data_IF_014841702883
#
_entry.id   IF_014841702883
#
_cell.length_a   1.000
_cell.length_b   1.000
_cell.length_c   1.000
_cell.angle_alpha   90.00
_cell.angle_beta   90.00
_cell.angle_gamma   90.00
#
_symmetry.space_group_name_H-M   'P 1'
#
loop_
_entity.id
_entity.type
_entity.pdbx_description
1 polymer ?
#
# COMPACT_ATOMS: atom_id res chain seq x y z
N UNK A 1 -0.28 1.31 -24.93
CA UNK A 1 0.13 0.05 -24.26
C UNK A 1 1.52 0.81 -23.57
N UNK A 2 2.48 1.96 -24.18
CA UNK A 2 3.34 2.72 -23.68
C UNK A 2 2.84 3.06 -22.04
N UNK A 3 1.72 4.02 -22.22
CA UNK A 3 0.96 5.20 -21.14
C UNK A 3 1.25 4.21 -20.17
N UNK A 4 0.06 2.80 -20.03
CA UNK A 4 -0.22 1.97 -19.19
C UNK A 4 0.77 1.30 -18.50
N UNK A 5 1.97 0.61 -19.48
CA UNK A 5 3.33 0.15 -18.94
C UNK A 5 4.33 1.33 -18.29
N UNK A 6 4.46 2.58 -18.34
CA UNK A 6 5.06 3.79 -17.68
C UNK A 6 4.00 4.09 -16.16
N UNK A 7 2.57 4.42 -16.41
CA UNK A 7 2.07 4.24 -14.92
C UNK A 7 2.58 2.94 -14.33
N UNK A 8 2.31 1.91 -15.01
CA UNK A 8 2.33 0.14 -13.98
C UNK A 8 3.67 0.70 -13.08
N UNK A 9 4.62 0.66 -14.15
CA UNK A 9 6.16 0.77 -13.26
C UNK A 9 6.54 2.09 -12.37
N UNK A 10 5.99 2.77 -12.83
CA UNK A 10 5.69 4.42 -12.08
C UNK A 10 5.05 4.31 -10.60
N UNK A 11 3.72 3.73 -10.89
CA UNK A 11 3.31 3.31 -9.51
C UNK A 11 4.37 2.11 -8.55
N UNK A 12 5.02 0.86 -9.53
CA UNK A 12 5.31 0.39 -8.43
C UNK A 12 7.03 1.03 -7.65
N UNK A 13 7.44 1.84 -8.48
CA UNK A 13 8.30 1.90 -7.92
C UNK A 13 8.12 3.41 -6.63
N UNK A 14 6.82 3.50 -7.25
CA UNK A 14 6.37 5.28 -6.20
C UNK A 14 6.22 4.53 -4.94
N UNK A 15 5.45 3.49 -4.88
CA UNK A 15 5.39 2.90 -4.11
C UNK A 15 5.95 1.99 -2.88
N UNK A 16 7.14 1.83 -3.57
CA UNK A 16 8.31 1.03 -2.62
C UNK A 16 8.61 2.12 -2.36
N UNK A 17 9.09 2.98 -2.53
CA UNK A 17 9.95 4.57 -2.00
C UNK A 17 8.95 4.47 -0.71
N UNK A 18 7.45 5.24 -0.96
CA UNK A 18 6.53 5.24 -0.06
C UNK A 18 6.15 4.43 0.51
N UNK A 19 6.36 3.52 0.63
CA UNK A 19 6.31 1.96 1.80
C UNK A 19 6.99 2.15 2.97
N UNK A 20 8.79 2.98 2.61
CA UNK A 20 9.67 3.01 3.42
C UNK A 20 9.49 3.79 3.96
N UNK A 21 9.71 5.16 3.42
CA UNK A 21 9.19 6.32 4.33
C UNK A 21 8.74 6.18 5.16
N UNK A 22 7.06 5.89 4.99
CA UNK A 22 6.07 5.31 5.81
C UNK A 22 6.01 4.78 6.59
N UNK A 23 7.09 3.39 6.82
CA UNK A 23 7.19 2.71 7.56
C UNK A 23 8.07 3.23 8.71
N UNK A 24 9.34 3.81 8.28
CA UNK A 24 10.19 4.17 9.38
C UNK A 24 10.19 5.76 9.27
N UNK A 25 9.11 6.07 8.71
CA UNK A 25 8.71 7.58 9.40
C UNK A 25 7.94 8.14 10.28
N UNK A 26 7.23 7.55 9.81
CA UNK A 26 5.45 7.15 10.24
C UNK A 26 5.00 6.42 11.80
N UNK A 27 5.64 5.05 10.67
CA UNK A 27 4.88 4.04 12.04
C UNK A 27 5.68 3.35 12.88
N UNK A 28 7.26 3.61 12.92
CA UNK A 28 7.88 3.65 13.90
C UNK A 28 7.91 5.12 14.85
N UNK A 29 7.71 6.28 14.22
CA UNK A 29 7.39 7.42 14.93
C UNK A 29 6.08 7.91 15.50
N UNK A 30 5.68 8.59 14.90
CA UNK A 30 3.95 9.34 15.61
C UNK A 30 3.02 8.30 15.43
N UNK A 31 3.11 6.98 14.93
CA UNK A 31 1.95 6.36 14.63
C UNK A 31 2.32 4.33 15.49
N UNK A 32 3.62 4.60 16.05
CA UNK A 32 3.83 3.47 16.90
C UNK A 32 2.92 2.68 17.46
N UNK A 33 2.26 3.78 18.16
CA UNK A 33 1.19 2.84 19.17
C UNK A 33 0.11 1.85 18.43
N UNK A 34 0.15 1.99 17.01
CA UNK A 34 -0.85 1.49 16.12
C UNK A 34 0.50 -0.17 15.36
N UNK A 35 1.25 0.63 14.93
CA UNK A 35 2.00 -0.66 14.80
C UNK A 35 2.72 -1.28 15.76
N UNK A 36 3.09 -1.26 17.03
CA UNK A 36 3.32 -1.72 18.04
C UNK A 36 2.96 -3.47 17.91
N UNK A 37 1.83 -3.81 17.80
CA UNK A 37 0.87 -5.04 17.99
C UNK A 37 1.51 -5.73 16.61
N UNK A 38 2.03 -5.43 15.94
CA UNK A 38 3.01 -6.03 14.53
C UNK A 38 4.32 -6.80 15.10
N UNK A 39 5.03 -5.72 15.84
CA UNK A 39 5.98 -6.35 16.11
C UNK A 39 6.07 -7.31 17.51
N UNK A 40 5.03 -7.64 17.96
CA UNK A 40 4.54 -8.59 19.27
C UNK A 40 3.86 -9.98 18.65
N UNK A 41 3.85 -11.23 19.56
CA UNK A 41 3.19 -12.42 18.93
C UNK A 41 1.73 -12.00 18.68
N UNK A 42 1.20 -12.52 17.85
CA UNK A 42 -0.29 -12.27 17.87
C UNK A 42 -1.30 -12.56 18.66
N UNK A 43 -1.85 -11.87 18.93
CA UNK A 43 -2.79 -12.14 20.14
C UNK A 43 -4.13 -11.88 19.26
N UNK A 44 -5.15 -13.23 18.74
CA UNK A 44 -6.55 -13.27 18.32
C UNK A 44 -6.74 -12.99 16.93
N UNK A 45 -7.66 -12.83 16.93
CA UNK A 45 -8.29 -12.34 15.49
C UNK A 45 -8.07 -10.86 14.77
N UNK A 46 -7.72 -9.71 15.24
CA UNK A 46 -7.65 -8.77 15.51
C UNK A 46 -6.80 -7.73 15.66
N UNK A 47 -6.06 -7.26 15.21
CA UNK A 47 -4.30 -6.52 15.80
C UNK A 47 -5.35 -4.77 15.71
N UNK A 48 -4.40 -4.09 16.36
CA UNK A 48 -4.64 -1.98 16.47
C UNK A 48 -3.76 -1.91 15.19
N UNK A 49 -3.00 -2.92 14.76
CA UNK A 49 -2.26 -2.60 13.17
C UNK A 49 -3.24 -3.18 12.07
N UNK A 50 -4.37 -3.67 12.06
CA UNK A 50 -5.46 -4.01 10.88
C UNK A 50 -6.20 -2.25 10.64
N UNK A 51 -5.72 -1.16 11.81
CA UNK A 51 -6.25 -0.08 11.63
C UNK A 51 -5.36 0.63 9.48
N UNK A 52 -4.25 0.00 9.74
CA UNK A 52 -3.69 0.31 8.66
C UNK A 52 -4.21 -0.21 7.44
N UNK A 53 -4.47 -1.65 7.14
CA UNK A 53 -4.85 -1.82 6.02
C UNK A 53 -6.37 -1.13 5.78
N UNK A 54 -7.31 -0.51 7.00
CA UNK A 54 -8.71 0.21 6.45
C UNK A 54 -8.10 1.21 6.17
N UNK A 55 -7.19 2.07 6.13
CA UNK A 55 -6.92 3.60 6.21
C UNK A 55 -6.22 3.45 4.40
N UNK A 56 -5.72 1.93 3.68
CA UNK A 56 -5.13 2.08 3.18
C UNK A 56 -6.30 1.12 1.91
N UNK A 57 -6.86 0.39 2.65
CA UNK A 57 -7.91 -0.16 1.42
C UNK A 57 -9.28 1.00 0.87
N UNK A 58 -9.68 1.51 2.08
CA UNK A 58 -11.02 2.13 1.65
C UNK A 58 -10.33 3.79 0.54
N UNK A 59 -9.53 3.89 0.38
CA UNK A 59 -9.18 4.96 -0.32
C UNK A 59 -9.19 4.32 -1.81
N UNK A 60 -8.33 3.16 -2.05
CA UNK A 60 -7.92 2.65 -3.11
C UNK A 60 -9.63 1.97 -3.89
N UNK A 61 -10.39 1.43 -2.79
CA UNK A 61 -11.93 1.16 -3.12
C UNK A 61 -12.07 2.21 -3.71
N UNK A 62 -12.32 3.52 -3.14
CA UNK A 62 -13.24 4.60 -3.64
C UNK A 62 -12.66 5.03 -4.76
N UNK A 63 -11.14 4.98 -4.77
CA UNK A 63 -10.84 5.36 -6.30
C UNK A 63 -10.94 4.18 -7.27
N UNK A 64 -11.29 3.04 -6.88
CA UNK A 64 -11.63 2.22 -7.86
C UNK A 64 -12.92 2.19 -8.32
N UNK A 65 -13.73 2.88 -7.38
CA UNK A 65 -15.49 2.72 -8.01
C UNK A 65 -15.40 3.93 -8.60
N UNK A 66 -14.61 5.56 -8.26
CA UNK A 66 -14.97 6.57 -8.88
C UNK A 66 -14.28 6.25 -10.63
N UNK A 67 -12.87 6.28 -10.83
CA UNK A 67 -12.76 5.44 -11.97
C UNK A 67 -13.69 4.33 -13.21
N UNK A 68 -14.59 3.57 -12.41
CA UNK A 68 -15.38 2.60 -12.75
C UNK A 68 -16.38 3.29 -13.16
N UNK A 69 -16.88 4.70 -12.46
CA UNK A 69 -18.44 4.74 -12.58
C UNK A 69 -18.31 6.38 -13.23
N UNK A 70 -17.10 6.92 -14.02
CA UNK A 70 -16.82 8.13 -14.13
C UNK A 70 -16.18 7.83 -15.88
N UNK A 71 -16.68 8.54 -17.20
CA UNK A 71 -15.83 8.46 -18.40
C UNK A 71 -14.70 9.95 -18.31
N UNK A 72 -13.73 9.51 -19.19
CA UNK A 72 -13.21 10.64 -18.87
C UNK A 72 -11.30 9.91 -18.42
N UNK A 73 -10.65 11.17 -19.27
CA UNK A 73 -9.01 10.51 -18.98
C UNK A 73 -8.59 10.60 -17.52
N UNK A 74 -9.23 11.21 -16.86
CA UNK A 74 -8.28 11.30 -14.96
C UNK A 74 -9.59 10.53 -14.36
N UNK A 75 -10.57 9.76 -14.65
CA UNK A 75 -10.89 8.37 -14.04
C UNK A 75 -10.46 7.53 -14.51
N UNK A 76 -10.28 7.40 -15.49
CA UNK A 76 -9.60 6.08 -16.36
C UNK A 76 -7.78 5.78 -15.69
N UNK A 77 -7.27 7.27 -15.57
CA UNK A 77 -6.14 6.89 -14.84
C UNK A 77 -5.83 6.26 -13.59
N UNK A 78 -7.21 7.00 -12.71
CA UNK A 78 -7.46 6.03 -11.29
C UNK A 78 -7.81 4.81 -11.16
N UNK A 79 -8.82 4.70 -12.39
CA UNK A 79 -9.18 2.88 -12.63
C UNK A 79 -7.60 2.18 -12.87
N UNK A 80 -7.32 3.00 -13.71
CA UNK A 80 -6.28 1.64 -14.36
C UNK A 80 -5.12 1.49 -13.29
N UNK A 81 -4.47 2.65 -12.51
CA UNK A 81 -3.82 2.83 -11.02
C UNK A 81 -3.79 1.70 -10.13
N UNK A 82 -5.32 2.14 -9.90
CA UNK A 82 -5.56 0.91 -8.89
C UNK A 82 -6.06 -0.27 -9.51
N UNK A 83 -6.08 -0.54 -10.44
CA UNK A 83 -5.95 -2.06 -11.16
C UNK A 83 -4.69 -2.55 -11.45
N UNK A 84 -3.67 -1.75 -11.48
CA UNK A 84 -2.13 -2.11 -11.28
C UNK A 84 -2.60 -2.28 -9.71
N UNK A 85 -2.64 -1.62 -9.23
CA UNK A 85 -2.30 -2.26 -7.06
C UNK A 85 -2.98 -3.05 -7.15
N UNK A 86 -4.03 -3.31 -7.39
CA UNK A 86 -4.93 -4.58 -7.01
C UNK A 86 -4.41 -5.88 -8.07
N UNK A 87 -3.79 -6.11 -9.12
CA UNK A 87 -3.34 -7.10 -9.62
C UNK A 87 -1.72 -7.81 -8.97
N UNK A 88 -1.36 -6.21 -8.03
CA UNK A 88 0.01 -6.24 -7.72
C UNK A 88 -0.15 -6.55 -6.05
N UNK A 89 -1.07 -6.60 -5.32
CA UNK A 89 -1.16 -6.38 -4.04
C UNK A 89 -0.64 -8.61 -3.70
N UNK A 90 -0.56 -9.24 -4.47
CA UNK A 90 0.78 -9.97 -4.92
C UNK A 90 1.86 -9.72 -4.82
N UNK A 91 2.10 -9.03 -5.36
CA UNK A 91 3.83 -8.73 -5.83
C UNK A 91 4.25 -7.41 -4.63
N UNK A 92 3.78 -7.21 -4.17
CA UNK A 92 3.39 -5.96 -3.00
C UNK A 92 3.84 -6.75 -2.16
N UNK A 93 2.76 -7.66 -1.65
CA UNK A 93 2.83 -8.24 -0.27
C UNK A 93 4.35 -8.90 -1.04
N UNK A 94 4.46 -9.53 -1.41
CA UNK A 94 5.64 -10.19 -1.90
C UNK A 94 7.25 -9.57 -1.60
N UNK A 95 6.94 -8.57 -2.33
CA UNK A 95 8.16 -7.32 -2.10
C UNK A 95 7.99 -6.44 -0.30
N UNK A 96 6.71 -6.34 0.06
CA UNK A 96 6.59 -5.71 1.56
C UNK A 96 7.27 -7.12 2.80
N UNK A 97 6.97 -8.03 2.31
CA UNK A 97 7.64 -9.42 2.95
C UNK A 97 9.20 -9.58 2.56
N UNK A 98 9.25 -9.71 1.35
CA UNK A 98 11.04 -9.31 1.45
C UNK A 98 11.80 -7.98 1.72
N UNK A 99 11.03 -7.15 1.98
CA UNK A 99 11.96 -5.93 2.92
C UNK A 99 12.06 -5.98 4.32
N UNK A 100 10.82 -5.97 5.01
CA UNK A 100 10.65 -6.50 6.37
C UNK A 100 12.20 -7.53 6.80
N UNK A 101 12.11 -7.91 5.88
CA UNK A 101 13.21 -9.56 5.69
C UNK A 101 14.64 -9.34 5.52
N UNK A 102 15.09 -8.12 4.72
CA UNK A 102 16.39 -7.82 4.30
C UNK A 102 16.67 -6.72 4.71
N UNK A 103 15.73 -5.64 5.53
CA UNK A 103 16.48 -4.28 6.00
C UNK A 103 15.89 -4.59 7.22
N UNK A 104 17.33 -3.63 7.88
CA UNK A 104 17.16 -3.92 9.38
C UNK A 104 16.78 -2.16 10.13
N UNK A 105 15.69 -3.14 10.59
CA UNK A 105 14.56 -2.06 11.49
C UNK A 105 15.62 -1.62 12.52
N UNK A 106 15.92 -0.01 12.68
CA UNK A 106 15.99 1.01 13.57
C UNK A 106 14.81 0.31 14.73
N UNK A 107 15.45 0.31 15.53
CA UNK A 107 14.52 0.18 16.90
C UNK A 107 14.29 1.71 17.32
#
# INVERSE_FOLDING_TARGET
MFGTFALSVGAAVGMEFWARWAHEALWHASLWHMHESHHRPREGPFELNDVFAIINVVPAIALLAYGFFHKGLVPGLYFGAVRVFSNSNLIISFLFNLFIYYFPCSK
#
